data_IF_980135437304
#
_entry.id   IF_980135437304
#
_cell.length_a   1.000
_cell.length_b   1.000
_cell.length_c   1.000
_cell.angle_alpha   90.00
_cell.angle_beta   90.00
_cell.angle_gamma   90.00
#
_symmetry.space_group_name_H-M   'P 1'
#
loop_
_entity.id
_entity.type
_entity.pdbx_description
1 polymer ?
#
# COMPACT_ATOMS: atom_id res chain seq x y z
N UNK A 1 0.62 -23.29 -14.47
CA UNK A 1 2.02 -23.83 -15.19
C UNK A 1 3.18 -22.89 -15.66
N UNK A 2 3.02 -22.17 -16.12
CA UNK A 2 3.71 -21.22 -16.83
C UNK A 2 4.06 -20.66 -16.02
N UNK A 3 3.84 -20.02 -14.87
CA UNK A 3 4.21 -19.33 -13.84
C UNK A 3 5.28 -19.83 -12.75
N UNK A 4 5.04 -21.55 -12.68
CA UNK A 4 5.86 -22.41 -11.65
C UNK A 4 7.21 -22.80 -13.00
N UNK A 5 7.29 -22.80 -14.48
CA UNK A 5 8.22 -23.38 -15.14
C UNK A 5 9.06 -22.13 -15.08
N UNK A 6 8.04 -20.92 -15.01
CA UNK A 6 9.46 -19.18 -14.94
C UNK A 6 10.40 -19.18 -13.60
N UNK A 7 9.77 -19.80 -12.69
CA UNK A 7 10.39 -19.99 -11.47
C UNK A 7 11.20 -20.67 -11.48
N UNK A 8 11.14 -21.78 -11.59
CA UNK A 8 12.25 -22.72 -11.99
C UNK A 8 13.22 -22.50 -12.77
N UNK A 9 12.73 -21.81 -13.88
CA UNK A 9 14.33 -21.20 -14.98
C UNK A 9 14.87 -20.12 -14.30
N UNK A 10 14.22 -19.30 -13.29
CA UNK A 10 15.33 -18.54 -12.07
C UNK A 10 15.83 -19.46 -11.24
N UNK A 11 15.46 -20.89 -10.77
CA UNK A 11 16.46 -21.30 -9.90
C UNK A 11 15.47 -21.29 -8.26
N UNK A 12 14.39 -20.55 -8.33
CA UNK A 12 13.73 -20.55 -7.59
C UNK A 12 12.23 -21.85 -7.19
N UNK A 13 12.63 -22.52 -6.07
CA UNK A 13 11.74 -23.16 -5.33
C UNK A 13 10.26 -22.52 -5.80
N UNK A 14 9.31 -23.09 -6.05
CA UNK A 14 7.64 -22.50 -5.87
C UNK A 14 7.53 -22.19 -4.25
N UNK A 15 8.04 -23.10 -3.78
CA UNK A 15 7.54 -23.58 -1.98
C UNK A 15 8.36 -22.17 -1.50
N UNK A 16 9.90 -22.11 -2.06
CA UNK A 16 10.15 -21.10 -1.00
C UNK A 16 9.94 -19.96 -1.40
N UNK A 17 9.55 -19.63 -2.80
CA UNK A 17 8.68 -18.45 -3.13
C UNK A 17 8.00 -18.04 -2.52
N UNK A 18 6.56 -18.63 -2.24
CA UNK A 18 5.75 -18.54 -1.45
C UNK A 18 5.93 -18.46 0.14
N UNK A 19 7.16 -18.77 0.41
CA UNK A 19 7.08 -19.07 2.04
C UNK A 19 7.91 -17.68 2.09
N UNK A 20 8.63 -17.05 1.15
CA UNK A 20 9.21 -15.92 1.31
C UNK A 20 7.97 -14.62 1.01
N UNK A 21 7.18 -14.94 0.32
CA UNK A 21 6.07 -13.93 0.51
C UNK A 21 5.02 -13.72 1.79
N UNK A 22 5.11 -15.00 2.40
CA UNK A 22 3.88 -15.04 3.83
C UNK A 22 5.36 -14.45 4.57
N UNK A 23 6.32 -14.49 4.73
CA UNK A 23 7.26 -13.59 5.60
C UNK A 23 7.22 -12.49 4.91
N UNK A 24 7.25 -11.91 4.20
CA UNK A 24 7.53 -10.52 3.90
C UNK A 24 6.17 -9.86 4.44
N UNK A 25 5.01 -10.16 4.03
CA UNK A 25 3.40 -9.76 4.27
C UNK A 25 3.34 -9.95 6.26
N UNK A 26 3.78 -11.04 6.91
CA UNK A 26 3.84 -10.79 8.19
C UNK A 26 5.16 -10.14 9.21
N UNK A 27 5.58 -10.01 8.33
CA UNK A 27 6.64 -8.43 8.85
C UNK A 27 6.04 -7.58 8.79
N UNK A 28 5.60 -6.72 7.69
CA UNK A 28 5.63 -5.56 7.04
C UNK A 28 3.28 -4.77 6.54
N UNK A 29 3.06 -6.16 6.76
CA UNK A 29 1.88 -5.94 6.61
C UNK A 29 1.21 -5.92 5.34
N UNK A 30 2.51 -5.76 4.41
CA UNK A 30 2.04 -5.15 3.08
C UNK A 30 2.27 -6.51 2.12
N UNK A 31 1.44 -6.34 0.63
CA UNK A 31 1.76 -7.63 -0.63
C UNK A 31 2.96 -6.40 -0.97
N UNK A 32 3.85 -7.57 -1.40
CA UNK A 32 5.06 -7.02 -2.29
C UNK A 32 5.15 -6.74 -3.34
N UNK A 33 3.68 -7.02 -3.99
CA UNK A 33 3.15 -6.33 -5.41
C UNK A 33 2.02 -6.20 -5.11
N UNK A 34 1.55 -4.30 -5.33
CA UNK A 34 0.22 -4.01 -5.10
C UNK A 34 -0.55 -4.31 -6.58
N UNK A 35 -1.17 -4.44 -7.11
CA UNK A 35 -2.06 -3.53 -7.94
C UNK A 35 -2.51 -2.36 -8.10
N UNK A 36 -1.35 -1.55 -8.81
CA UNK A 36 -2.22 -0.45 -8.69
C UNK A 36 -2.99 0.05 -8.84
N UNK A 37 -4.04 0.35 -8.34
CA UNK A 37 -5.10 1.48 -8.34
C UNK A 37 -5.16 2.53 -7.75
N UNK A 38 -4.26 2.95 -6.73
CA UNK A 38 -3.42 4.03 -6.19
C UNK A 38 -2.03 3.95 -6.74
N UNK A 39 -1.39 5.27 -6.69
CA UNK A 39 0.42 5.49 -6.12
C UNK A 39 0.52 5.68 -4.56
N UNK A 40 1.47 5.05 -4.57
CA UNK A 40 2.27 5.62 -2.79
C UNK A 40 1.65 6.92 -2.29
N UNK A 41 1.63 7.76 -3.33
CA UNK A 41 1.26 9.21 -3.05
C UNK A 41 -0.27 9.29 -2.31
N UNK A 42 -0.47 9.16 -3.43
CA UNK A 42 -2.20 9.10 -2.97
C UNK A 42 -2.86 8.24 -2.16
N UNK A 43 -1.65 7.22 -1.17
CA UNK A 43 -2.12 6.52 -0.26
C UNK A 43 -1.81 7.30 1.41
N UNK A 44 -0.30 7.84 0.66
CA UNK A 44 0.08 8.98 1.89
C UNK A 44 -1.11 9.69 2.21
N UNK A 45 -1.65 10.49 1.01
CA UNK A 45 -2.90 11.24 1.04
C UNK A 45 -3.35 11.05 1.66
N UNK A 46 -3.94 10.17 1.47
CA UNK A 46 -5.84 9.07 2.18
C UNK A 46 -5.11 9.17 3.81
N UNK A 47 -4.03 8.57 4.32
CA UNK A 47 -3.70 8.37 5.45
C UNK A 47 -3.75 9.66 6.28
N UNK A 48 -3.04 10.80 5.73
CA UNK A 48 -3.21 12.08 6.46
C UNK A 48 -4.88 12.40 6.41
N UNK A 49 -5.62 12.61 5.37
CA UNK A 49 -7.13 12.81 5.34
C UNK A 49 -7.81 12.03 6.59
N UNK A 50 -7.50 10.55 6.45
CA UNK A 50 -8.27 9.70 7.55
C UNK A 50 -7.95 10.59 8.76
N UNK A 51 -6.37 10.77 9.01
CA UNK A 51 -5.82 11.13 10.09
C UNK A 51 -6.80 12.26 10.98
N UNK A 52 -6.80 13.26 9.85
CA UNK A 52 -7.34 14.78 10.01
C UNK A 52 -8.76 14.21 10.18
N UNK A 53 -9.87 13.97 9.82
CA UNK A 53 -11.20 13.34 9.31
C UNK A 53 -11.26 13.06 11.57
N UNK A 54 -10.49 11.57 11.32
CA UNK A 54 -10.51 11.27 12.97
C UNK A 54 -10.43 11.86 14.16
N UNK A 55 -9.52 13.50 14.17
CA UNK A 55 -9.15 14.56 15.11
C UNK A 55 -9.44 15.53 14.57
N UNK A 56 -10.58 15.90 14.46
CA UNK A 56 -10.93 17.34 13.42
C UNK A 56 -11.07 18.45 14.26
N UNK A 57 -10.57 18.37 15.47
CA UNK A 57 -10.18 19.35 16.78
C UNK A 57 -10.18 21.00 16.35
N UNK A 58 -9.58 21.37 15.09
CA UNK A 58 -8.66 22.84 14.84
C UNK A 58 -9.32 23.43 13.32
N UNK A 59 -9.57 22.67 12.61
CA UNK A 59 -9.50 22.27 10.50
C UNK A 59 -10.36 22.68 10.24
N UNK A 60 -11.34 23.28 10.27
CA UNK A 60 -12.80 23.70 9.49
C UNK A 60 -13.08 25.13 10.03
N UNK A 61 -12.45 26.04 9.64
CA UNK A 61 -12.98 27.70 9.77
C UNK A 61 -13.67 27.54 8.74
N UNK A 62 -15.04 28.68 9.06
CA UNK A 62 -15.77 28.99 7.83
C UNK A 62 -14.65 29.79 6.99
N UNK A 63 -13.90 29.82 5.83
CA UNK A 63 -13.66 30.62 5.19
C UNK A 63 -14.22 31.23 4.17
N UNK A 64 -14.41 32.38 3.81
CA UNK A 64 -15.02 32.84 2.56
C UNK A 64 -13.63 33.14 1.41
N UNK A 65 -14.10 33.38 0.26
CA UNK A 65 -12.91 33.71 -1.30
C UNK A 65 -12.37 34.74 -0.87
N UNK A 66 -12.32 35.99 -0.18
CA UNK A 66 -11.92 37.29 0.19
C UNK A 66 -10.89 36.58 1.30
N UNK A 67 -10.72 35.83 1.65
CA UNK A 67 -10.02 35.21 2.97
C UNK A 67 -9.36 34.62 2.55
N UNK A 68 -8.97 34.08 1.48
CA UNK A 68 -7.85 32.89 0.76
C UNK A 68 -6.66 33.84 0.12
#
# INVERSE_FOLDING_TARGET
EKSYSVLREQGIAPTEFFTNVLEYIAATGKLPVQKALLSEEDTELLAIVRKRMNDPKEMFEEITLDDL
#
